data_IF_568651855018
#
_entry.id   IF_568651855018
#
_cell.length_a   1.000
_cell.length_b   1.000
_cell.length_c   1.000
_cell.angle_alpha   90.00
_cell.angle_beta   90.00
_cell.angle_gamma   90.00
#
_symmetry.space_group_name_H-M   'P 1'
#
loop_
_entity.id
_entity.type
_entity.pdbx_description
1 polymer ?
#
# COMPACT_ATOMS: atom_id res chain seq x y z
N UNK A 1 -5.34 19.88 8.35
CA UNK A 1 -4.23 18.84 8.70
C UNK A 1 -3.19 17.76 7.34
N UNK A 2 -2.19 18.00 7.52
CA UNK A 2 -1.54 17.42 6.70
C UNK A 2 -1.62 15.76 6.02
N UNK A 3 -1.84 15.34 4.63
CA UNK A 3 -2.26 14.17 4.27
C UNK A 3 -1.12 12.83 4.91
N UNK A 4 -2.22 11.81 5.72
CA UNK A 4 -0.96 10.81 5.80
C UNK A 4 -0.43 9.87 5.35
N UNK A 5 0.42 9.86 4.39
CA UNK A 5 1.47 8.47 3.72
C UNK A 5 2.27 7.96 3.85
N UNK A 6 2.16 6.39 4.14
CA UNK A 6 2.71 5.72 4.56
C UNK A 6 3.64 5.16 3.90
N UNK A 7 3.22 5.67 2.46
CA UNK A 7 4.07 4.82 1.09
C UNK A 7 4.79 6.36 0.32
N UNK A 8 5.78 6.10 0.52
CA UNK A 8 6.62 6.81 0.01
C UNK A 8 7.87 6.84 -1.06
N UNK A 9 7.93 7.10 -2.24
CA UNK A 9 8.70 6.72 -3.53
C UNK A 9 9.60 7.75 -3.46
N UNK A 10 10.86 7.79 -3.83
CA UNK A 10 12.22 8.79 -3.68
C UNK A 10 13.15 8.38 -4.21
N UNK A 11 13.68 9.15 -4.92
CA UNK A 11 14.98 9.06 -5.42
C UNK A 11 15.98 7.11 -5.84
N UNK A 12 14.63 6.42 -5.95
CA UNK A 12 14.65 5.01 -5.98
C UNK A 12 14.70 4.48 -5.18
N UNK A 13 14.27 4.78 -4.04
CA UNK A 13 14.00 4.30 -2.33
C UNK A 13 12.76 4.13 -2.44
N UNK A 14 12.17 3.33 -1.59
CA UNK A 14 11.38 3.02 -0.91
C UNK A 14 11.17 3.17 0.39
N UNK A 15 10.26 4.42 1.22
CA UNK A 15 10.29 4.91 2.23
C UNK A 15 8.78 4.62 2.72
N UNK A 16 8.72 3.98 4.20
CA UNK A 16 7.73 3.00 4.66
C UNK A 16 7.29 3.40 6.15
N UNK A 17 6.00 3.47 6.26
CA UNK A 17 5.81 4.50 8.02
C UNK A 17 5.87 3.10 8.63
N UNK A 18 6.96 2.71 10.04
CA UNK A 18 6.65 1.31 10.14
C UNK A 18 5.18 1.48 11.39
N UNK A 19 4.38 0.57 10.94
CA UNK A 19 3.03 0.67 11.71
C UNK A 19 3.24 -0.35 12.93
N UNK A 20 4.76 -0.99 13.08
CA UNK A 20 4.90 -1.82 14.41
C UNK A 20 4.90 -0.61 15.71
N UNK A 21 5.69 0.34 15.60
CA UNK A 21 5.89 1.80 16.22
C UNK A 21 5.16 2.41 17.12
N UNK A 22 4.10 2.53 15.78
CA UNK A 22 2.55 3.55 16.20
C UNK A 22 1.88 3.12 17.17
N UNK A 23 1.20 3.91 18.27
CA UNK A 23 1.22 5.30 18.04
C UNK A 23 2.43 5.99 19.26
N UNK A 24 2.99 5.01 19.57
CA UNK A 24 4.41 5.44 20.60
C UNK A 24 5.39 6.43 19.83
N UNK A 25 5.62 6.14 18.43
CA UNK A 25 7.04 6.65 17.71
C UNK A 25 6.58 6.51 16.24
N UNK A 26 6.85 7.70 15.35
CA UNK A 26 6.95 7.52 13.79
C UNK A 26 8.24 7.55 13.50
N UNK A 27 8.13 5.79 13.09
CA UNK A 27 9.47 5.97 11.96
C UNK A 27 9.59 5.44 10.87
N UNK A 28 10.08 6.34 10.10
CA UNK A 28 10.18 5.84 8.50
C UNK A 28 11.29 4.79 8.59
N UNK A 29 11.51 3.82 7.54
CA UNK A 29 11.77 2.90 7.26
C UNK A 29 12.55 2.83 5.72
N UNK A 30 13.47 2.95 5.53
CA UNK A 30 13.98 3.03 4.03
C UNK A 30 14.33 1.53 3.84
N UNK A 31 13.56 1.04 2.27
CA UNK A 31 13.96 -0.05 1.31
C UNK A 31 14.91 0.27 0.41
N UNK A 32 16.11 -0.05 0.60
CA UNK A 32 16.90 -0.05 -0.96
C UNK A 32 16.98 -1.04 -1.95
N UNK A 33 16.36 -2.12 -1.37
CA UNK A 33 15.86 -3.17 -2.29
C UNK A 33 14.70 -4.10 -2.26
N UNK A 34 14.48 -4.89 -3.18
CA UNK A 34 13.38 -5.88 -2.87
C UNK A 34 13.25 -6.57 -2.15
N UNK A 35 13.88 -7.01 -1.17
CA UNK A 35 13.83 -7.81 -0.62
C UNK A 35 13.72 -7.15 1.28
N UNK A 36 14.20 -6.12 1.25
CA UNK A 36 13.70 -5.14 2.38
C UNK A 36 11.89 -4.25 2.17
N UNK A 37 11.87 -4.21 1.25
CA UNK A 37 10.41 -4.46 1.29
C UNK A 37 9.31 -5.87 1.05
N UNK A 38 10.03 -6.78 0.88
CA UNK A 38 9.27 -8.15 1.05
C UNK A 38 9.39 -8.07 3.07
N UNK A 39 10.65 -7.36 3.45
CA UNK A 39 10.68 -8.11 5.04
C UNK A 39 9.93 -7.48 5.49
N UNK A 40 9.68 -5.68 5.15
CA UNK A 40 8.38 -5.03 5.74
C UNK A 40 7.28 -5.02 5.60
N UNK A 41 6.74 -6.01 4.51
CA UNK A 41 5.64 -7.01 4.23
C UNK A 41 5.47 -7.70 5.18
N UNK A 42 5.86 -9.13 5.02
CA UNK A 42 5.88 -10.36 6.17
C UNK A 42 6.13 -9.94 7.93
N UNK A 43 6.91 -8.44 8.11
CA UNK A 43 7.22 -8.10 9.64
C UNK A 43 5.76 -7.26 9.99
N UNK A 44 5.04 -7.11 9.04
CA UNK A 44 3.71 -5.99 8.87
C UNK A 44 4.30 -4.73 9.72
N UNK A 45 5.39 -4.38 9.28
CA UNK A 45 5.78 -2.74 8.98
C UNK A 45 4.68 -1.97 7.80
N UNK A 46 4.34 -2.91 6.86
CA UNK A 46 3.41 -2.10 6.40
C UNK A 46 2.55 -3.44 5.94
N UNK A 47 0.85 -2.74 5.95
CA UNK A 47 -0.12 -3.94 6.40
C UNK A 47 -1.26 -3.10 5.49
N UNK A 48 -2.31 -3.49 5.46
CA UNK A 48 -3.57 -3.13 5.04
C UNK A 48 -3.72 -3.85 3.38
N UNK A 49 -4.42 -4.29 2.83
CA UNK A 49 -4.71 -4.97 1.56
C UNK A 49 -3.39 -4.14 0.48
N UNK A 50 -4.85 -2.63 0.49
CA UNK A 50 -3.95 -1.66 -0.63
C UNK A 50 -2.64 -1.07 -0.29
N UNK A 51 -2.04 -1.01 0.97
CA UNK A 51 -1.04 -0.61 1.19
C UNK A 51 0.00 -1.59 0.76
N UNK A 52 -0.53 -2.99 1.11
CA UNK A 52 0.52 -4.29 0.60
C UNK A 52 0.70 -4.28 -0.86
N UNK A 53 -0.45 -3.85 -1.73
CA UNK A 53 -0.54 -4.13 -3.08
C UNK A 53 0.33 -3.14 -3.68
N UNK A 54 0.57 -1.74 -3.11
CA UNK A 54 1.16 -0.81 -3.64
C UNK A 54 2.75 -1.26 -3.39
N UNK A 55 2.83 -1.35 -2.19
CA UNK A 55 4.12 -1.86 -1.74
C UNK A 55 5.28 -2.83 -2.72
N UNK A 56 4.23 -4.33 -3.08
CA UNK A 56 4.48 -5.01 -3.83
C UNK A 56 4.98 -4.65 -5.11
N UNK A 57 4.08 -4.08 -5.32
CA UNK A 57 4.90 -3.28 -6.57
C UNK A 57 5.47 -2.48 -6.83
N UNK A 58 6.67 -1.68 -5.76
CA UNK A 58 7.28 -1.14 -6.23
C UNK A 58 8.58 -2.34 -5.51
N UNK A 59 8.22 -3.24 -5.06
CA UNK A 59 9.36 -4.36 -4.47
C UNK A 59 9.84 -5.19 -5.65
N UNK A 60 8.19 -5.48 -6.70
CA UNK A 60 8.84 -6.00 -8.36
C UNK A 60 9.72 -5.12 -9.22
N UNK A 61 9.45 -3.53 -8.90
CA UNK A 61 9.93 -2.22 -9.73
C UNK A 61 11.39 -2.55 -9.00
N UNK A 62 11.66 -2.67 -8.00
CA UNK A 62 13.16 -2.54 -7.44
C UNK A 62 14.05 -3.69 -8.12
N UNK A 63 13.08 -5.20 -7.87
CA UNK A 63 13.75 -6.59 -8.15
C UNK A 63 14.29 -6.52 -9.95
N UNK A 64 13.42 -5.66 -10.51
CA UNK A 64 14.29 -5.59 -11.91
C UNK A 64 15.38 -4.49 -12.25
N UNK A 65 15.41 -3.31 -11.29
CA UNK A 65 16.38 -2.72 -11.29
C UNK A 65 17.58 -3.37 -11.10
N UNK A 66 17.63 -4.36 -9.73
CA UNK A 66 18.76 -4.99 -9.40
C UNK A 66 19.32 -5.84 -10.31
N UNK A 67 18.59 -6.74 -11.20
CA UNK A 67 19.04 -7.23 -12.32
C UNK A 67 19.57 -7.16 -13.20
N UNK A 68 21.23 -7.19 -13.33
CA UNK A 68 22.09 -7.27 -14.63
C UNK A 68 21.98 -7.72 -15.62
N UNK A 69 21.02 -8.29 -16.43
CA UNK A 69 20.58 -9.08 -17.24
C UNK A 69 20.28 -8.62 -18.36
N UNK A 70 21.04 -8.19 -19.58
CA UNK A 70 20.76 -7.97 -21.10
C UNK A 70 19.50 -9.02 -22.05
N UNK A 71 19.40 -9.66 -22.06
CA UNK A 71 19.09 -11.07 -22.42
C UNK A 71 17.37 -10.80 -21.77
N UNK A 72 16.39 -10.66 -22.37
CA UNK A 72 14.86 -10.57 -22.22
C UNK A 72 14.20 -11.90 -21.38
N UNK A 73 14.69 -12.76 -22.19
CA UNK A 73 13.73 -14.02 -21.80
C UNK A 73 14.40 -14.62 -19.88
N UNK A 74 15.79 -14.69 -20.08
CA UNK A 74 16.16 -15.10 -18.91
C UNK A 74 16.29 -13.97 -17.97
N UNK A 75 16.22 -12.69 -18.52
CA UNK A 75 15.27 -11.30 -17.31
C UNK A 75 14.46 -11.68 -16.75
N UNK A 76 13.41 -11.62 -17.82
CA UNK A 76 11.83 -11.71 -17.37
C UNK A 76 11.73 -13.40 -16.42
N UNK A 77 12.24 -14.39 -16.69
CA UNK A 77 12.28 -15.69 -15.88
C UNK A 77 12.62 -15.26 -14.26
N UNK A 78 14.12 -14.30 -14.13
CA UNK A 78 14.70 -14.00 -13.32
C UNK A 78 13.61 -13.00 -12.06
N UNK A 79 13.00 -12.02 -12.69
CA UNK A 79 11.76 -11.50 -12.55
C UNK A 79 10.62 -11.82 -11.84
N UNK A 80 10.30 -13.08 -12.51
CA UNK A 80 9.12 -13.89 -12.56
C UNK A 80 9.24 -14.61 -10.56
N UNK A 81 11.04 -15.38 -10.62
CA UNK A 81 11.53 -16.01 -9.65
C UNK A 81 10.99 -14.87 -8.21
N UNK A 82 11.44 -13.60 -8.52
CA UNK A 82 11.70 -12.56 -7.28
C UNK A 82 10.17 -12.34 -7.21
N UNK A 83 8.82 -12.01 -8.37
CA UNK A 83 7.65 -11.84 -7.77
C UNK A 83 7.39 -13.20 -7.08
N UNK A 84 7.40 -14.89 -7.46
CA UNK A 84 7.58 -15.45 -6.72
C UNK A 84 7.31 -15.21 -5.18
N UNK A 85 8.84 -14.78 -4.91
CA UNK A 85 9.03 -14.73 -3.58
C UNK A 85 8.34 -13.36 -2.79
N UNK A 86 7.82 -12.24 -3.26
CA UNK A 86 7.39 -11.34 -2.96
C UNK A 86 5.57 -11.88 -2.48
N UNK A 87 5.38 -12.41 -3.40
CA UNK A 87 4.02 -13.26 -3.28
C UNK A 87 4.36 -14.19 -1.60
N UNK A 88 5.09 -14.79 -2.10
CA UNK A 88 5.25 -15.93 -0.78
C UNK A 88 5.64 -14.66 0.58
N UNK A 89 5.58 -13.14 0.75
CA UNK A 89 5.54 -12.73 1.91
C UNK A 89 4.65 -12.63 2.35
N UNK A 90 3.11 -12.88 2.17
CA UNK A 90 1.32 -12.88 2.55
C UNK A 90 1.29 -13.88 1.82
N UNK A 91 1.08 -15.41 1.68
CA UNK A 91 0.10 -15.75 0.57
C UNK A 91 -1.33 -15.66 0.43
N UNK A 92 -2.25 -15.27 1.52
CA UNK A 92 -3.65 -15.19 1.49
C UNK A 92 -3.75 -13.54 0.92
N UNK A 93 -2.68 -12.43 0.63
CA UNK A 93 -3.03 -11.43 0.19
C UNK A 93 -3.43 -11.51 -1.13
N UNK A 94 -4.64 -10.67 -1.10
CA UNK A 94 -5.10 -11.33 -2.76
C UNK A 94 -4.91 -9.66 -3.47
N UNK A 95 -4.55 -8.71 -2.50
CA UNK A 95 -4.04 -7.43 -3.33
C UNK A 95 -2.83 -7.35 -3.43
N UNK A 96 -1.72 -8.40 -3.21
CA UNK A 96 -0.30 -8.25 -3.53
C UNK A 96 0.01 -9.02 -4.27
N UNK A 97 -1.10 -10.66 -4.62
CA UNK A 97 -1.24 -11.58 -5.40
C UNK A 97 -1.48 -10.17 -7.56
N UNK A 98 -2.01 -9.68 -6.73
CA UNK A 98 -3.38 -8.68 -7.95
C UNK A 98 -1.59 -7.80 -8.21
N UNK A 99 -1.07 -7.42 -7.49
CA UNK A 99 -0.31 -6.51 -7.55
C UNK A 99 1.43 -6.79 -8.30
N UNK A 100 1.40 -7.90 -7.69
CA UNK A 100 2.56 -8.84 -8.97
C UNK A 100 2.23 -8.97 -10.15
N UNK A 101 1.17 -9.66 -10.27
CA UNK A 101 0.48 -10.24 -10.99
C UNK A 101 0.53 -9.01 -12.49
N UNK A 102 -0.30 -8.09 -11.93
CA UNK A 102 -0.06 -6.56 -13.09
C UNK A 102 1.14 -6.37 -13.53
N UNK A 103 2.39 -6.44 -12.75
CA UNK A 103 3.50 -5.52 -12.63
C UNK A 103 4.42 -6.82 -13.67
N UNK A 104 4.39 -8.01 -13.73
CA UNK A 104 4.54 -8.99 -14.41
C UNK A 104 3.72 -9.14 -16.19
N UNK A 105 2.94 -8.99 -16.10
CA UNK A 105 2.14 -8.70 -17.05
C UNK A 105 2.67 -7.41 -17.80
N UNK A 106 3.00 -6.64 -17.43
CA UNK A 106 3.37 -5.36 -17.87
C UNK A 106 5.02 -5.65 -18.53
N UNK A 107 5.88 -5.90 -17.45
CA UNK A 107 7.11 -6.47 -18.10
C UNK A 107 7.34 -7.20 -19.39
N UNK A 108 6.34 -8.29 -19.36
CA UNK A 108 6.07 -9.55 -20.25
C UNK A 108 5.87 -8.72 -21.83
N UNK A 109 5.22 -7.43 -21.22
CA UNK A 109 4.51 -6.65 -23.16
C UNK A 109 6.00 -5.06 -23.29
N UNK A 110 6.66 -5.04 -22.32
CA UNK A 110 7.56 -4.09 -22.77
C UNK A 110 8.88 -4.98 -23.82
N UNK A 111 9.53 -4.35 -24.87
CA UNK A 111 10.35 -4.67 -25.58
C UNK A 111 11.49 -4.73 -25.11
N UNK A 112 12.23 -4.38 -23.93
CA UNK A 112 13.10 -4.54 -23.85
C UNK A 112 13.75 -4.46 -22.43
N UNK A 113 14.54 -5.03 -21.60
CA UNK A 113 15.18 -5.01 -20.39
C UNK A 113 15.34 -3.48 -19.56
N UNK A 114 15.31 -2.47 -20.44
CA UNK A 114 15.44 -1.45 -19.88
C UNK A 114 14.05 -0.58 -20.39
N UNK A 115 13.92 -0.58 -20.48
CA UNK A 115 12.53 -0.14 -21.08
C UNK A 115 11.31 -1.21 -19.76
N UNK A 116 11.72 -2.48 -19.70
CA UNK A 116 11.03 -2.93 -18.47
C UNK A 116 11.37 -2.16 -17.28
N UNK A 117 12.28 -2.29 -16.85
CA UNK A 117 12.89 -1.05 -15.30
C UNK A 117 12.06 0.19 -15.42
N UNK A 118 12.35 0.59 -16.46
CA UNK A 118 11.58 2.07 -16.26
C UNK A 118 9.87 2.30 -16.03
N UNK A 119 9.52 1.12 -16.95
CA UNK A 119 7.92 1.11 -17.29
C UNK A 119 7.40 0.48 -15.51
N UNK A 120 7.70 -0.18 -14.96
CA UNK A 120 7.62 -1.00 -13.64
C UNK A 120 7.65 0.35 -12.82
N UNK A 121 8.66 1.45 -12.49
CA UNK A 121 8.69 2.40 -11.32
C UNK A 121 7.30 2.87 -11.92
N UNK A 122 7.07 3.35 -13.23
CA UNK A 122 5.81 4.45 -13.58
C UNK A 122 4.84 3.79 -13.19
N UNK A 123 4.70 2.38 -13.27
CA UNK A 123 2.99 1.75 -13.31
C UNK A 123 3.49 2.00 -11.57
N UNK A 124 4.15 1.37 -10.84
CA UNK A 124 4.41 1.28 -9.19
C UNK A 124 3.58 2.50 -8.58
N UNK A 125 4.20 3.38 -9.41
CA UNK A 125 3.88 4.82 -8.96
C UNK A 125 2.51 5.35 -9.81
N UNK A 126 2.12 4.95 -10.72
CA UNK A 126 0.69 4.84 -11.04
C UNK A 126 -0.37 4.03 -10.18
N UNK A 127 0.06 3.05 -10.21
CA UNK A 127 -0.65 2.70 -8.76
C UNK A 127 -0.62 2.80 -7.54
N UNK A 128 0.31 3.44 -6.59
CA UNK A 128 -0.26 4.42 -5.69
C UNK A 128 -1.34 5.78 -6.03
N UNK A 129 -1.05 6.23 -7.20
CA UNK A 129 -2.22 7.38 -7.42
C UNK A 129 -3.25 6.55 -7.51
N UNK A 130 -3.49 6.01 -8.55
CA UNK A 130 -4.94 4.94 -8.67
C UNK A 130 -5.71 4.63 -7.33
N UNK A 131 -4.55 3.82 -5.98
CA UNK A 131 -5.60 3.83 -5.10
C UNK A 131 -5.81 4.63 -4.41
N UNK A 132 -4.64 6.15 -4.06
CA UNK A 132 -5.33 7.63 -3.55
C UNK A 132 -6.50 7.88 -4.19
N UNK A 133 -6.81 7.73 -5.78
CA UNK A 133 -8.03 8.07 -6.37
C UNK A 133 -8.96 7.39 -5.90
N UNK A 134 -9.08 6.01 -6.20
CA UNK A 134 -10.30 5.45 -5.82
C UNK A 134 -10.80 5.24 -4.17
N UNK A 135 -9.85 5.96 -3.28
CA UNK A 135 -9.94 6.17 -1.56
C UNK A 135 -10.86 7.33 -2.02
N UNK A 136 -10.23 8.46 -2.43
CA UNK A 136 -11.14 9.50 -2.74
C UNK A 136 -12.38 9.85 -2.72
N UNK A 137 -12.60 8.96 -4.15
CA UNK A 137 -13.77 8.54 -4.78
C UNK A 137 -14.85 7.65 -3.99
N UNK A 138 -14.07 6.65 -3.02
CA UNK A 138 -15.25 6.11 -2.38
C UNK A 138 -15.63 6.67 -1.29
N UNK A 139 -14.86 7.89 -0.31
CA UNK A 139 -15.10 8.90 0.37
C UNK A 139 -15.99 9.78 -0.07
N UNK A 140 -16.24 9.95 -0.97
CA UNK A 140 -17.16 11.06 -2.20
C UNK A 140 -18.10 10.70 -2.16
N UNK A 141 -18.55 9.41 -2.01
CA UNK A 141 -19.49 8.62 -2.70
C UNK A 141 -20.21 8.10 -1.10
N UNK A 142 -19.18 7.44 -0.26
CA UNK A 142 -19.67 7.34 0.79
C UNK A 142 -20.65 7.91 1.98
N UNK A 143 -19.93 9.27 1.92
CA UNK A 143 -20.30 10.29 2.84
C UNK A 143 -21.38 10.57 2.55
N UNK A 144 -21.93 10.81 1.91
CA UNK A 144 -23.82 10.53 1.70
C UNK A 144 -24.33 10.06 2.98
N UNK A 145 -23.58 8.80 3.02
CA UNK A 145 -24.19 7.72 4.23
C UNK A 145 -23.96 8.07 5.67
N UNK A 146 -22.70 8.81 5.59
CA UNK A 146 -22.53 9.63 6.95
C UNK A 146 -23.52 10.26 7.86
N UNK A 147 -23.98 9.90 9.15
CA UNK A 147 -24.92 10.63 9.89
C UNK A 147 -24.41 12.20 9.98
N UNK A 148 -25.28 13.12 10.70
CA UNK A 148 -24.98 14.50 11.08
C UNK A 148 -25.52 14.56 12.40
N UNK A 149 -24.83 14.14 13.59
CA UNK A 149 -25.64 13.40 14.76
C UNK A 149 -25.32 12.44 14.86
N UNK A 150 -25.46 11.27 16.32
CA UNK A 150 -24.96 10.07 16.16
C UNK A 150 -23.77 9.43 16.31
N UNK A 151 -23.65 8.50 15.80
CA UNK A 151 -22.31 7.63 15.77
C UNK A 151 -22.22 6.66 14.81
N UNK A 152 -20.88 6.23 14.06
CA UNK A 152 -20.83 4.88 13.36
C UNK A 152 -19.76 4.17 14.29
N UNK A 153 -20.01 3.43 14.03
CA UNK A 153 -18.79 1.92 14.86
C UNK A 153 -17.86 1.56 13.21
N UNK A 154 -16.39 1.57 13.47
CA UNK A 154 -15.32 0.69 12.91
C UNK A 154 -14.52 -0.78 13.33
N UNK A 155 -14.25 -0.98 12.10
CA UNK A 155 -13.14 -2.40 13.25
C UNK A 155 -11.59 -2.45 12.31
N UNK A 156 -10.81 -2.88 12.67
CA UNK A 156 -9.55 -2.68 12.71
C UNK A 156 -9.19 -1.20 11.80
N UNK A 157 -8.10 -1.66 10.99
CA UNK A 157 -7.48 -0.31 10.17
C UNK A 157 -7.97 -0.27 9.18
N UNK A 158 -8.78 0.58 8.55
CA UNK A 158 -9.19 0.86 7.08
C UNK A 158 -8.92 2.51 6.39
N UNK A 159 -7.78 3.05 7.29
CA UNK A 159 -7.47 4.44 7.06
C UNK A 159 -6.37 4.79 5.93
N UNK A 160 -5.69 5.69 6.37
CA UNK A 160 -4.77 5.77 5.17
C UNK A 160 -3.76 5.35 5.26
N UNK A 161 -2.90 4.73 6.89
CA UNK A 161 -2.04 4.05 7.36
C UNK A 161 -2.53 2.11 6.74
N UNK A 162 -3.30 2.13 5.77
CA UNK A 162 -3.85 0.48 5.42
C UNK A 162 -4.30 1.11 3.75
N UNK A 163 -3.64 1.83 3.23
CA UNK A 163 -3.70 2.42 1.89
C UNK A 163 -2.54 3.11 1.44
N UNK A 164 -2.26 3.65 0.18
CA UNK A 164 -1.48 4.88 -0.15
C UNK A 164 -1.71 5.98 0.53
N UNK A 165 -3.26 6.32 0.24
CA UNK A 165 -3.58 7.52 1.45
C UNK A 165 -4.95 7.89 1.61
N UNK A 166 -5.49 8.61 2.38
CA UNK A 166 -7.14 8.48 2.63
C UNK A 166 -7.84 7.41 3.35
N UNK A 167 -7.69 6.02 2.87
CA UNK A 167 -8.14 5.14 3.35
C UNK A 167 -9.54 4.82 3.15
N UNK A 168 -10.01 3.98 3.27
CA UNK A 168 -11.36 3.25 2.53
C UNK A 168 -12.69 3.50 3.86
N UNK A 169 -12.97 2.51 4.81
CA UNK A 169 -14.05 2.57 5.45
C UNK A 169 -13.49 3.61 6.34
N UNK A 170 -12.27 4.03 7.03
CA UNK A 170 -12.45 5.75 7.01
C UNK A 170 -12.25 6.13 6.56
N UNK A 171 -11.64 6.32 5.23
CA UNK A 171 -11.39 7.47 4.41
C UNK A 171 -13.15 8.17 3.81
N UNK A 172 -14.15 7.25 4.55
CA UNK A 172 -15.64 7.71 4.27
C UNK A 172 -15.73 8.42 5.67
N UNK A 173 -15.55 8.25 7.35
CA UNK A 173 -15.67 8.82 7.74
C UNK A 173 -15.06 10.09 8.07
N UNK A 174 -13.54 10.08 7.33
CA UNK A 174 -13.41 11.09 6.89
C UNK A 174 -13.50 12.28 6.11
N UNK A 175 -13.89 11.50 4.85
CA UNK A 175 -14.85 12.20 4.37
C UNK A 175 -16.09 13.24 4.39
N UNK A 176 -17.12 12.37 5.31
CA UNK A 176 -18.51 12.60 5.98
C UNK A 176 -17.95 14.26 7.12
N UNK A 177 -16.21 13.92 8.26
CA UNK A 177 -16.13 14.91 8.79
C UNK A 177 -15.79 16.33 7.93
N UNK A 178 -14.86 16.36 6.94
CA UNK A 178 -14.73 17.02 6.00
C UNK A 178 -15.96 17.80 5.05
N UNK A 179 -16.79 17.14 4.94
CA UNK A 179 -18.25 17.78 4.29
C UNK A 179 -18.89 18.41 5.43
N UNK A 180 -18.44 19.15 6.39
CA UNK A 180 -18.96 19.70 7.91
C UNK A 180 -19.74 18.92 8.95
N UNK A 181 -20.12 17.19 8.37
CA UNK A 181 -20.71 16.35 9.32
C UNK A 181 -20.18 16.35 10.84
N UNK A 182 -20.69 16.35 11.76
CA UNK A 182 -20.43 16.02 13.12
C UNK A 182 -21.13 14.53 13.96
N UNK A 183 -20.21 13.60 14.25
CA UNK A 183 -20.98 12.37 14.31
C UNK A 183 -19.56 11.51 15.26
N UNK A 184 -19.96 10.63 16.27
CA UNK A 184 -19.13 10.04 17.21
C UNK A 184 -18.96 9.10 16.39
N UNK A 185 -17.49 8.44 16.62
CA UNK A 185 -16.83 7.43 15.70
C UNK A 185 -16.00 6.43 16.60
N UNK A 186 -16.55 5.14 16.72
CA UNK A 186 -16.59 4.32 18.09
C UNK A 186 -15.24 3.17 16.93
N UNK A 187 -14.50 3.01 17.52
CA UNK A 187 -13.24 1.58 16.95
C UNK A 187 -13.52 0.70 17.99
N UNK A 188 -13.28 -0.51 17.43
CA UNK A 188 -12.85 -1.73 18.06
C UNK A 188 -11.51 -1.68 18.80
N UNK A 189 -11.02 -2.28 19.52
CA UNK A 189 -9.57 -2.65 19.76
C UNK A 189 -8.79 -3.40 18.44
N UNK A 190 -9.54 -4.59 18.13
CA UNK A 190 -9.09 -5.64 16.72
C UNK A 190 -8.07 -6.23 17.62
N UNK A 191 -8.28 -7.19 18.31
CA UNK A 191 -7.92 -7.96 19.17
C UNK A 191 -7.01 -9.13 18.04
N UNK A 192 -5.58 -9.91 17.32
CA UNK A 192 -4.14 -10.02 18.38
C UNK A 192 -3.35 -8.47 18.39
N UNK A 193 -3.10 -7.84 17.34
CA UNK A 193 -2.64 -7.24 17.12
C UNK A 193 -2.84 -5.57 17.29
N UNK A 194 -3.96 -5.47 17.93
CA UNK A 194 -4.60 -4.06 18.43
C UNK A 194 -4.82 -3.18 17.31
N UNK A 195 -5.05 -3.24 16.31
CA UNK A 195 -5.52 -2.14 14.82
C UNK A 195 -6.36 -1.29 15.43
N UNK A 196 -7.63 -1.34 15.82
CA UNK A 196 -8.40 -0.17 16.14
C UNK A 196 -7.88 0.92 17.04
N UNK A 197 -7.19 0.02 17.88
CA UNK A 197 -6.65 0.74 19.45
C UNK A 197 -5.54 1.65 18.99
N UNK A 198 -4.19 1.04 18.08
CA UNK A 198 -2.95 1.78 18.13
C UNK A 198 -2.84 2.36 16.73
N UNK A 199 -3.95 2.06 15.61
CA UNK A 199 -3.61 2.27 14.25
C UNK A 199 -4.95 3.85 14.03
N UNK A 200 -6.10 2.99 14.21
CA UNK A 200 -7.53 3.66 13.91
C UNK A 200 -7.76 4.94 14.90
N UNK A 201 -6.95 4.56 16.07
CA UNK A 201 -7.38 6.06 16.81
C UNK A 201 -6.26 7.02 17.18
N UNK A 202 -5.05 6.67 16.29
CA UNK A 202 -4.02 7.65 15.94
C UNK A 202 -4.61 8.54 14.68
#
# INVERSE_FOLDING_TARGET
MSEIRPIEWANGTLRLLDQTRLPTEEVIVEAHGYLEAVDAIKTMRVRGAPAIGVTAAYAVAMAARELDISDKDTFLRRLEEAGAEIKAARPTAVNLMWAVDRMLALARSEPDTARIKDRLVEEAVSMEKEDEAVNRKMGSHGKELMPDGGSVLTHCNAGALATAAYGTAVGVIRAGWEDGKRFKVFNTETRPFLQGARLTAW
#
